data_IF_198347845388
#
_entry.id   IF_198347845388
#
_cell.length_a   1.000
_cell.length_b   1.000
_cell.length_c   1.000
_cell.angle_alpha   90.00
_cell.angle_beta   90.00
_cell.angle_gamma   90.00
#
_symmetry.space_group_name_H-M   'P 1'
#
loop_
_entity.id
_entity.type
_entity.pdbx_description
1 polymer ?
#
# COMPACT_ATOMS: atom_id res chain seq x y z
N UNK A 1 20.68 16.46 -1.55
CA UNK A 1 19.86 16.10 -1.95
C UNK A 1 18.59 14.99 -1.85
N UNK A 2 17.40 15.88 -1.05
CA UNK A 2 16.59 14.64 -0.52
C UNK A 2 15.70 14.50 -1.90
N UNK A 3 15.45 13.16 -2.11
CA UNK A 3 14.41 12.47 -2.77
C UNK A 3 13.26 13.29 -2.47
N UNK A 4 12.24 13.67 -3.24
CA UNK A 4 10.99 13.94 -3.45
C UNK A 4 10.27 12.97 -2.39
N UNK A 5 9.73 13.69 -1.49
CA UNK A 5 8.55 12.74 -0.42
C UNK A 5 7.52 12.53 -1.50
N UNK A 6 7.05 10.92 -2.06
CA UNK A 6 6.18 10.76 -2.83
C UNK A 6 5.18 10.19 -1.57
N UNK A 7 5.01 9.88 -0.36
CA UNK A 7 4.84 9.49 0.26
C UNK A 7 4.23 10.84 1.51
N UNK A 8 2.88 11.16 1.76
CA UNK A 8 2.80 12.75 2.19
C UNK A 8 1.60 11.83 2.66
N UNK A 9 1.79 12.64 4.75
CA UNK A 9 1.08 12.39 5.24
C UNK A 9 -0.26 13.43 5.38
N UNK A 10 -2.09 12.97 5.23
CA UNK A 10 -2.62 13.96 4.99
C UNK A 10 -3.74 13.68 5.84
N UNK A 11 -5.06 15.13 5.85
CA UNK A 11 -5.77 14.95 6.85
C UNK A 11 -7.29 14.17 5.73
N UNK A 12 -8.20 13.91 6.76
CA UNK A 12 -9.48 12.74 6.45
C UNK A 12 -10.06 13.35 4.95
N UNK A 13 -9.92 14.73 5.24
CA UNK A 13 -11.37 14.90 4.36
C UNK A 13 -10.15 15.25 2.80
N UNK A 14 -8.73 15.09 2.64
CA UNK A 14 -7.87 14.99 1.86
C UNK A 14 -7.88 13.75 1.23
N UNK A 15 -7.61 12.63 2.28
CA UNK A 15 -7.82 10.85 1.49
C UNK A 15 -9.14 10.87 1.63
N UNK A 16 -10.25 11.08 1.75
CA UNK A 16 -11.12 10.78 0.93
C UNK A 16 -11.55 11.87 -0.13
N UNK A 17 -10.93 12.17 -0.62
CA UNK A 17 -10.69 13.45 -2.32
C UNK A 17 -10.47 12.47 -2.86
N UNK A 18 -9.01 11.77 -2.75
CA UNK A 18 -8.11 10.46 -3.12
C UNK A 18 -8.52 9.15 -3.04
N UNK A 19 -9.41 9.02 -1.87
CA UNK A 19 -9.81 7.46 -1.32
C UNK A 19 -11.16 7.14 -2.48
N UNK A 20 -10.69 6.97 -3.64
CA UNK A 20 -11.49 6.41 -4.56
C UNK A 20 -12.19 4.74 -4.12
N UNK A 21 -13.45 4.30 -3.93
CA UNK A 21 -13.88 2.82 -4.62
C UNK A 21 -12.57 2.23 -4.99
N UNK A 22 -12.08 0.76 -4.40
CA UNK A 22 -11.31 -0.52 -5.15
C UNK A 22 -11.28 -0.19 -6.46
N UNK A 23 -12.37 0.19 -7.34
CA UNK A 23 -12.19 0.09 -8.81
C UNK A 23 -11.92 1.16 -9.36
N UNK A 24 -10.65 2.15 -9.00
CA UNK A 24 -9.91 2.92 -9.46
C UNK A 24 -8.49 2.22 -8.99
N UNK A 25 -8.20 1.83 -8.41
CA UNK A 25 -6.93 0.85 -8.21
C UNK A 25 -6.48 0.72 -9.30
N UNK A 26 -5.08 1.33 -9.76
CA UNK A 26 -4.59 1.12 -11.77
C UNK A 26 -3.96 -0.55 -11.87
N UNK A 27 -4.21 -0.98 -12.56
CA UNK A 27 -3.91 -2.52 -12.85
C UNK A 27 -5.15 -3.17 -13.90
N UNK A 28 -4.75 -4.26 -14.37
CA UNK A 28 -5.97 -5.03 -15.31
C UNK A 28 -6.72 -5.53 -13.86
N UNK A 29 -5.74 -6.38 -13.23
CA UNK A 29 -6.50 -7.46 -12.09
C UNK A 29 -6.50 -6.52 -10.56
N UNK A 30 -7.59 -6.88 -10.28
CA UNK A 30 -7.62 -6.28 -8.58
C UNK A 30 -7.99 -7.24 -7.98
N UNK A 31 -7.51 -7.69 -7.02
CA UNK A 31 -7.63 -8.37 -5.55
C UNK A 31 -7.63 -8.65 -4.40
N UNK A 32 -8.07 -9.29 -3.49
CA UNK A 32 -8.13 -9.23 -2.22
C UNK A 32 -6.63 -9.82 -1.38
N UNK A 33 -5.78 -9.39 -0.28
CA UNK A 33 -5.38 -10.56 0.32
C UNK A 33 -6.66 -11.43 1.08
N UNK A 34 -6.16 -12.97 1.20
CA UNK A 34 -6.59 -13.59 1.40
C UNK A 34 -6.81 -13.77 3.26
N UNK A 35 -7.89 -14.11 3.49
CA UNK A 35 -7.98 -14.31 5.24
C UNK A 35 -6.85 -14.66 5.64
N UNK A 36 -6.37 -16.24 5.48
CA UNK A 36 -5.37 -16.87 5.76
C UNK A 36 -4.01 -15.92 5.98
N UNK A 37 -3.86 -15.34 4.77
CA UNK A 37 -2.25 -14.63 4.90
C UNK A 37 -2.65 -12.94 5.67
N UNK A 38 -3.58 -12.89 5.99
CA UNK A 38 -4.38 -11.58 7.05
C UNK A 38 -3.58 -12.12 8.33
N UNK A 39 -4.12 -13.18 9.00
CA UNK A 39 -3.53 -13.77 10.21
C UNK A 39 -2.49 -14.12 10.05
N UNK A 40 -1.50 -14.18 8.88
CA UNK A 40 0.17 -14.19 9.22
C UNK A 40 0.56 -12.94 9.13
N UNK A 41 -0.18 -11.76 8.17
CA UNK A 41 0.46 -10.62 8.48
C UNK A 41 0.25 -9.96 9.97
N UNK A 42 -0.45 -10.20 10.66
CA UNK A 42 -0.91 -10.21 11.94
C UNK A 42 0.40 -10.74 12.96
N UNK A 43 0.52 -11.76 12.77
CA UNK A 43 1.91 -12.67 13.29
C UNK A 43 3.00 -12.23 12.95
N UNK A 44 3.22 -11.52 11.87
CA UNK A 44 4.45 -11.13 11.42
C UNK A 44 4.49 -9.87 12.23
N UNK A 45 3.71 -8.83 12.07
CA UNK A 45 4.15 -7.66 12.82
C UNK A 45 4.15 -7.39 14.26
N UNK A 46 3.29 -9.02 14.80
CA UNK A 46 3.20 -8.91 16.07
C UNK A 46 2.14 -8.81 17.00
N UNK A 47 1.14 -8.59 15.77
CA UNK A 47 -0.69 -7.97 16.29
C UNK A 47 -1.39 -9.12 16.89
N UNK A 48 -2.45 -8.95 17.33
CA UNK A 48 -2.88 -10.14 18.06
C UNK A 48 -3.97 -10.60 17.02
N UNK A 49 -4.11 -11.58 16.86
CA UNK A 49 -5.23 -12.25 15.77
C UNK A 49 -6.78 -11.57 15.96
N UNK A 50 -6.95 -11.30 15.11
CA UNK A 50 -8.31 -9.90 14.58
C UNK A 50 -7.90 -9.08 14.61
N UNK A 51 -6.77 -8.17 14.84
CA UNK A 51 -6.74 -7.08 14.67
C UNK A 51 -6.88 -6.23 13.66
N UNK A 52 -6.80 -6.67 12.27
CA UNK A 52 -6.62 -6.25 10.89
C UNK A 52 -8.31 -6.76 10.68
N UNK A 53 -9.13 -6.31 10.75
CA UNK A 53 -10.32 -6.16 10.63
C UNK A 53 -10.56 -5.25 8.78
N UNK A 54 -9.90 -4.62 8.42
CA UNK A 54 -10.35 -4.01 7.06
C UNK A 54 -9.75 -4.49 6.12
N UNK A 55 -10.31 -4.74 4.76
CA UNK A 55 -10.04 -4.92 3.54
C UNK A 55 -8.58 -4.33 3.16
N UNK A 56 -7.47 -5.05 2.74
CA UNK A 56 -6.35 -5.21 2.35
C UNK A 56 -6.19 -5.41 0.31
N UNK A 57 -6.36 -4.54 -0.17
CA UNK A 57 -6.34 -4.36 -1.25
C UNK A 57 -4.82 -4.72 -2.68
N UNK A 58 -5.01 -5.05 -3.62
CA UNK A 58 -3.69 -4.80 -4.78
C UNK A 58 -4.29 -4.73 -6.02
N UNK A 59 -3.44 -4.25 -6.62
CA UNK A 59 -3.78 -4.25 -8.38
C UNK A 59 -2.26 -4.65 -9.05
N UNK A 60 -3.01 -4.96 -10.14
CA UNK A 60 -1.55 -5.15 -10.74
C UNK A 60 -2.01 -5.69 -12.40
N UNK A 61 -1.16 -6.58 -13.33
CA UNK A 61 -1.20 -7.18 -14.12
C UNK A 61 -1.61 -8.77 -14.00
N UNK A 62 -1.10 -9.43 -12.85
CA UNK A 62 -1.23 -10.42 -12.65
C UNK A 62 -1.24 -10.91 -11.09
N UNK A 63 -2.39 -11.51 -10.84
CA UNK A 63 -2.87 -11.77 -9.16
C UNK A 63 -1.57 -13.24 -8.88
N UNK A 64 -1.38 -14.08 -9.70
CA UNK A 64 -0.97 -15.21 -9.02
C UNK A 64 0.89 -15.10 -9.32
N UNK A 65 1.68 -15.72 -8.27
CA UNK A 65 2.78 -15.65 -8.27
C UNK A 65 3.34 -16.55 -9.85
N UNK A 66 4.03 -16.48 -10.74
CA UNK A 66 4.40 -16.55 -11.61
C UNK A 66 5.04 -18.43 -11.52
N UNK A 67 5.63 -18.28 -10.89
CA UNK A 67 6.43 -19.85 -10.24
C UNK A 67 5.24 -20.91 -9.50
N UNK A 68 5.17 -20.68 -8.19
CA UNK A 68 4.40 -21.20 -7.17
C UNK A 68 2.60 -21.31 -7.58
N UNK A 69 2.37 -20.36 -7.99
CA UNK A 69 1.09 -20.08 -8.46
C UNK A 69 -0.03 -19.36 -7.03
N UNK A 70 0.85 -19.10 -6.54
CA UNK A 70 0.28 -18.56 -5.33
C UNK A 70 -0.40 -17.13 -5.47
N UNK A 71 -1.72 -16.82 -4.74
CA UNK A 71 -2.09 -15.82 -4.69
C UNK A 71 -1.19 -14.75 -4.29
N UNK A 72 -0.77 -13.93 -4.73
CA UNK A 72 0.08 -12.17 -4.30
C UNK A 72 -0.50 -11.42 -3.50
N UNK A 73 -0.25 -11.40 -2.30
CA UNK A 73 -0.82 -10.51 -1.44
C UNK A 73 -0.04 -9.21 -0.29
N UNK A 74 -0.60 -8.82 0.42
CA UNK A 74 -0.10 -7.79 1.60
C UNK A 74 0.82 -8.44 2.35
N UNK A 75 0.85 -9.78 2.57
CA UNK A 75 2.06 -10.56 2.58
C UNK A 75 3.65 -10.43 2.41
N UNK A 76 3.31 -10.31 0.91
CA UNK A 76 4.23 -10.55 0.33
C UNK A 76 5.26 -8.92 0.25
N UNK A 77 4.26 -8.24 0.37
CA UNK A 77 4.38 -6.33 0.17
C UNK A 77 5.23 -6.57 1.78
N UNK A 78 4.41 -6.67 2.35
CA UNK A 78 4.99 -6.41 3.88
C UNK A 78 6.42 -6.62 4.04
N UNK A 79 6.46 -8.33 3.96
CA UNK A 79 7.59 -9.27 4.36
C UNK A 79 9.04 -8.94 3.33
N UNK A 80 8.67 -8.22 2.16
CA UNK A 80 9.89 -7.49 1.05
C UNK A 80 10.36 -6.31 2.25
N UNK A 81 9.35 -5.56 2.58
CA UNK A 81 9.10 -4.27 2.91
C UNK A 81 10.22 -4.48 4.36
N UNK A 82 9.57 -5.46 5.34
CA UNK A 82 10.79 -5.80 6.18
C UNK A 82 12.14 -6.07 6.14
N UNK A 83 12.64 -7.00 5.12
CA UNK A 83 13.90 -7.08 4.97
C UNK A 83 15.25 -5.98 4.45
N UNK A 84 14.41 -5.05 3.47
CA UNK A 84 14.96 -3.47 3.07
C UNK A 84 14.45 -2.63 3.57
N UNK A 85 13.38 -1.72 4.26
CA UNK A 85 12.64 -0.46 3.72
C UNK A 85 12.31 0.27 5.04
N UNK A 86 11.82 -0.78 5.98
CA UNK A 86 10.63 -0.08 7.25
C UNK A 86 10.87 -1.25 8.29
N UNK A 87 10.70 -0.81 9.60
CA UNK A 87 10.10 -1.78 10.52
C UNK A 87 8.90 -1.86 11.01
N UNK A 88 8.58 -2.76 11.88
CA UNK A 88 7.06 -3.33 12.16
C UNK A 88 6.26 -2.37 12.59
N UNK A 89 6.55 -1.64 13.66
CA UNK A 89 5.88 -0.73 14.28
C UNK A 89 5.28 0.57 12.99
N UNK A 90 6.27 1.13 12.35
CA UNK A 90 5.58 1.39 11.10
C UNK A 90 4.90 0.81 10.31
N UNK A 91 4.90 -0.16 9.66
CA UNK A 91 3.96 -0.86 9.20
C UNK A 91 2.50 -1.29 9.77
N UNK A 92 2.38 -0.99 11.26
CA UNK A 92 1.38 -1.71 12.05
C UNK A 92 0.81 -0.46 12.29
N UNK A 93 1.47 0.84 12.53
CA UNK A 93 0.60 2.33 12.36
C UNK A 93 -0.13 2.38 10.74
N UNK A 94 0.87 2.43 9.80
CA UNK A 94 0.14 2.86 8.75
C UNK A 94 -0.91 1.70 8.22
N UNK A 95 -1.31 0.53 9.18
CA UNK A 95 -1.88 -0.26 8.55
C UNK A 95 -3.16 0.01 9.44
N UNK A 96 -3.06 0.43 11.01
CA UNK A 96 -3.82 0.19 11.62
C UNK A 96 -4.32 1.56 12.55
N UNK A 97 -3.71 2.65 11.89
CA UNK A 97 -3.50 3.71 12.96
C UNK A 97 -4.38 4.97 12.46
N UNK A 98 -4.35 6.46 12.89
CA UNK A 98 -5.49 7.00 12.40
C UNK A 98 -4.96 8.12 11.29
N UNK A 99 -3.78 7.93 11.08
CA UNK A 99 -2.66 8.81 10.06
C UNK A 99 -3.38 8.41 8.74
N UNK A 100 -3.46 9.25 8.07
CA UNK A 100 -3.62 9.03 6.26
C UNK A 100 -2.59 9.50 5.79
N UNK A 101 -2.52 8.40 4.69
CA UNK A 101 -1.57 8.10 4.12
C UNK A 101 -1.98 8.48 2.90
N UNK A 102 -0.70 9.40 1.54
CA UNK A 102 -1.00 9.21 -0.39
C UNK A 102 0.23 9.05 -0.60
N UNK A 103 -0.04 8.25 -1.28
CA UNK A 103 1.47 8.32 -2.52
C UNK A 103 1.09 8.76 -3.70
N UNK A 104 1.91 9.65 -3.90
CA UNK A 104 1.54 10.82 -5.13
C UNK A 104 2.10 9.69 -6.59
N UNK A 105 3.03 9.09 -6.46
CA UNK A 105 3.18 8.41 -7.58
C UNK A 105 2.49 6.87 -7.80
N UNK A 106 2.19 6.42 -8.66
CA UNK A 106 1.61 4.68 -9.14
C UNK A 106 2.88 4.34 -9.60
N UNK A 107 3.94 3.40 -9.06
CA UNK A 107 4.72 3.01 -10.18
C UNK A 107 4.10 1.95 -10.88
N UNK A 108 5.22 2.10 -11.99
CA UNK A 108 5.18 0.58 -13.29
C UNK A 108 4.97 -0.74 -12.63
N UNK A 109 5.74 -0.71 -11.53
CA UNK A 109 5.72 -2.23 -10.88
C UNK A 109 6.50 -1.64 -9.32
N UNK A 110 6.12 -2.77 -8.23
CA UNK A 110 6.72 -2.34 -6.68
C UNK A 110 8.24 -2.85 -6.83
N UNK A 111 8.90 -1.88 -6.24
CA UNK A 111 10.63 -2.28 -6.70
C UNK A 111 10.36 -3.04 -5.68
N UNK A 112 11.62 -4.44 -5.72
CA UNK A 112 12.45 -5.18 -4.85
C UNK A 112 11.55 -6.23 -4.45
N UNK A 113 9.84 -6.51 -4.57
CA UNK A 113 8.73 -7.30 -4.40
C UNK A 113 9.42 -8.69 -4.54
N UNK A 114 8.60 -9.41 -3.80
CA UNK A 114 9.21 -11.25 -3.92
C UNK A 114 7.89 -11.66 -2.79
N UNK A 115 7.69 -12.98 -3.69
CA UNK A 115 6.55 -13.80 -3.20
C UNK A 115 7.64 -14.57 -2.13
N UNK A 116 6.83 -14.31 -0.78
CA UNK A 116 6.74 -14.56 0.55
C UNK A 116 7.22 -16.40 0.33
N UNK A 117 6.63 -17.75 -0.38
CA UNK A 117 6.59 -18.85 -0.26
C UNK A 117 8.08 -19.24 -1.16
N UNK A 118 8.17 -18.49 -2.53
CA UNK A 118 9.55 -19.35 -3.14
C UNK A 118 10.46 -18.21 -3.35
N UNK A 119 10.01 -17.05 -2.92
CA UNK A 119 11.37 -15.63 -3.19
C UNK A 119 11.14 -15.11 -4.77
N UNK A 120 10.41 -15.96 -5.86
CA UNK A 120 10.72 -15.37 -6.92
C UNK A 120 9.98 -13.68 -7.12
N UNK A 121 10.43 -12.63 -7.84
CA UNK A 121 10.71 -11.38 -7.98
C UNK A 121 9.30 -11.35 -9.02
N UNK A 122 8.57 -10.67 -7.65
CA UNK A 122 7.31 -10.34 -8.61
C UNK A 122 7.33 -8.53 -9.10
N UNK A 123 6.83 -8.62 -10.40
CA UNK A 123 6.94 -7.52 -11.21
C UNK A 123 5.84 -7.00 -11.85
N UNK A 124 4.81 -7.87 -11.42
CA UNK A 124 3.27 -7.41 -11.87
C UNK A 124 2.04 -6.55 -10.41
N UNK A 125 2.75 -6.62 -9.69
CA UNK A 125 1.93 -5.64 -8.45
C UNK A 125 2.56 -4.17 -8.72
N UNK A 126 1.05 -3.38 -9.36
CA UNK A 126 1.52 -1.88 -9.59
C UNK A 126 0.83 -1.26 -8.21
N UNK A 127 -0.04 -1.36 -7.33
CA UNK A 127 -0.28 -0.57 -6.05
C UNK A 127 -1.24 -1.82 -5.16
N UNK A 128 -0.81 -1.32 -4.10
CA UNK A 128 -1.92 -1.78 -3.19
C UNK A 128 -2.62 -0.52 -2.62
N UNK A 129 -3.49 -1.10 -1.59
CA UNK A 129 -4.60 -0.38 -0.69
C UNK A 129 -4.86 -0.54 0.81
N UNK A 130 -4.76 0.19 1.89
CA UNK A 130 -5.74 0.17 3.14
C UNK A 130 -6.68 0.83 3.64
N UNK A 131 -7.00 0.63 4.70
CA UNK A 131 -7.96 1.95 4.87
C UNK A 131 -7.36 3.46 5.33
N UNK A 132 -5.85 3.40 5.53
CA UNK A 132 -4.86 4.95 5.80
C UNK A 132 -3.83 4.85 4.89
N UNK A 133 -4.28 4.07 3.44
CA UNK A 133 -3.01 3.99 2.49
C UNK A 133 -3.43 4.23 1.36
N UNK A 134 -3.52 5.55 0.32
CA UNK A 134 -3.56 5.40 -1.58
C UNK A 134 -2.96 5.70 -1.92
N UNK A 135 -3.39 5.75 -2.83
CA UNK A 135 -2.49 6.26 -4.26
C UNK A 135 -3.27 7.85 -4.95
N UNK A 136 -2.53 8.60 -4.90
CA UNK A 136 -3.66 9.85 -5.65
C UNK A 136 -3.23 10.06 -7.19
N UNK A 137 -4.54 10.38 -7.94
CA UNK A 137 -4.21 10.43 -9.06
C UNK A 137 -3.47 11.78 -9.98
N UNK A 138 -3.02 11.73 -10.99
CA UNK A 138 -2.16 12.81 -11.38
C UNK A 138 -3.13 14.29 -11.51
N UNK A 139 -4.41 14.42 -11.30
CA UNK A 139 -5.16 15.08 -11.27
C UNK A 139 -5.59 15.87 -9.77
N UNK A 140 -5.19 15.52 -8.87
CA UNK A 140 -5.39 15.22 -7.53
C UNK A 140 -3.71 16.20 -6.64
N UNK A 141 -2.85 15.68 -7.68
CA UNK A 141 -1.52 16.39 -7.24
C UNK A 141 -1.21 17.98 -7.23
N UNK A 142 -2.01 18.28 -7.74
CA UNK A 142 -2.14 19.75 -7.87
C UNK A 142 -2.92 20.50 -6.28
N UNK A 143 -3.91 19.76 -6.65
CA UNK A 143 -4.92 20.08 -5.05
C UNK A 143 -4.03 20.12 -3.96
N UNK A 144 -3.03 18.78 -3.57
CA UNK A 144 -2.42 18.30 -2.50
C UNK A 144 -1.45 19.51 -2.68
N UNK A 145 -0.56 20.20 -3.82
CA UNK A 145 0.51 21.03 -3.51
C UNK A 145 0.07 22.45 -3.42
N UNK A 146 -1.44 22.92 -3.97
CA UNK A 146 -2.09 23.97 -3.09
C UNK A 146 -2.23 23.92 -1.59
N UNK A 147 -2.51 23.01 -0.94
CA UNK A 147 -2.58 23.00 0.16
C UNK A 147 -1.73 22.69 1.17
N UNK A 148 -0.49 22.49 0.98
CA UNK A 148 0.66 22.32 1.16
C UNK A 148 0.97 23.48 1.13
N UNK A 149 1.19 24.52 0.43
CA UNK A 149 1.52 25.80 0.01
C UNK A 149 0.23 26.70 0.59
N UNK A 150 -0.22 26.82 1.34
CA UNK A 150 -1.35 27.37 1.89
C UNK A 150 -1.33 27.34 3.79
N UNK A 151 -0.45 25.80 3.96
CA UNK A 151 -0.10 25.43 5.17
C UNK A 151 1.23 26.33 5.24
N UNK A 152 2.13 26.43 4.83
CA UNK A 152 3.54 26.80 4.88
C UNK A 152 3.44 28.37 5.20
N UNK A 153 2.09 28.61 4.55
CA UNK A 153 2.49 30.35 4.77
C UNK A 153 1.65 30.98 6.11
N UNK A 154 1.31 29.48 6.87
CA UNK A 154 0.67 30.53 8.10
C UNK A 154 1.20 29.96 9.46
#
# INVERSE_FOLDING_TARGET
MSSPRHTLAVSDPVFRAVYDSPKSLPGKERWLTPEADVRRLERLLGLEQGTIGAPLWLSGSQKDCPDCGRLISWLDIVSSALEHVHDKAMIASVILGEQKFVNTEAPRAITGLRCKRCKTSIRSVRSFKCHNWAYAKPALLEQIQRIEAQQAKT
#
